data_IF_861481064868
#
_entry.id   IF_861481064868
#
_cell.length_a   1.000
_cell.length_b   1.000
_cell.length_c   1.000
_cell.angle_alpha   90.00
_cell.angle_beta   90.00
_cell.angle_gamma   90.00
#
_symmetry.space_group_name_H-M   'P 1'
#
loop_
_entity.id
_entity.type
_entity.pdbx_description
1 polymer ?
#
# COMPACT_ATOMS: atom_id res chain seq x y z
N UNK A 1 -9.40 -2.63 -0.27
CA UNK A 1 -9.02 -1.33 -0.03
C UNK A 1 -7.78 -0.99 -0.80
N UNK A 2 -6.53 -1.23 -0.36
CA UNK A 2 -5.94 -0.48 -1.80
C UNK A 2 -5.33 -0.42 -2.59
N UNK A 3 -6.01 -1.06 -4.03
CA UNK A 3 -6.25 -1.21 -4.96
C UNK A 3 -7.14 0.16 -5.40
N UNK A 4 -8.44 0.18 -4.15
CA UNK A 4 -9.50 1.61 -4.27
C UNK A 4 -8.79 2.21 -4.15
N UNK A 5 -7.56 2.88 -3.21
CA UNK A 5 -7.25 3.91 -2.67
C UNK A 5 -6.00 4.40 -4.20
N UNK A 6 -5.44 3.44 -4.79
CA UNK A 6 -4.28 3.59 -5.89
C UNK A 6 -5.13 3.71 -6.91
N UNK A 7 -6.23 3.16 -7.14
CA UNK A 7 -7.09 4.01 -8.47
C UNK A 7 -7.64 5.70 -8.35
N UNK A 8 -8.33 5.78 -6.73
CA UNK A 8 -8.04 7.11 -6.27
C UNK A 8 -7.24 8.35 -6.60
N UNK A 9 -5.97 8.05 -6.36
CA UNK A 9 -4.66 8.98 -6.05
C UNK A 9 -3.84 8.99 -7.75
N UNK A 10 -4.27 8.22 -8.63
CA UNK A 10 -3.81 8.26 -10.32
C UNK A 10 -4.29 9.44 -10.55
N UNK A 11 -5.40 10.06 -10.79
CA UNK A 11 -5.54 11.51 -11.45
C UNK A 11 -5.02 12.22 -10.52
N UNK A 12 -4.85 12.25 -9.46
CA UNK A 12 -3.96 13.54 -8.50
C UNK A 12 -2.21 13.47 -8.96
N UNK A 13 -1.94 12.34 -9.38
CA UNK A 13 -0.46 12.18 -10.06
C UNK A 13 0.19 11.61 -8.31
N UNK A 14 -0.47 11.21 -7.52
CA UNK A 14 0.64 11.08 -6.56
C UNK A 14 0.46 8.81 -6.27
N UNK A 15 1.56 8.78 -6.13
CA UNK A 15 1.84 7.49 -6.04
C UNK A 15 1.81 6.49 -4.67
N UNK A 16 1.20 5.42 -4.67
CA UNK A 16 1.52 4.86 -3.49
C UNK A 16 2.43 3.65 -3.20
N UNK A 17 3.34 4.06 -2.40
CA UNK A 17 4.29 3.34 -2.21
C UNK A 17 4.61 2.11 -1.75
N UNK A 18 3.64 2.06 -1.24
CA UNK A 18 3.46 0.62 -0.09
C UNK A 18 2.24 0.63 1.10
N UNK A 19 1.70 -0.52 1.12
CA UNK A 19 0.47 -0.91 2.36
C UNK A 19 1.62 -1.64 3.68
N UNK A 20 1.82 -0.39 4.13
CA UNK A 20 2.29 -1.41 5.62
C UNK A 20 1.41 -1.40 6.57
N UNK A 21 1.32 -3.07 7.19
CA UNK A 21 0.55 -3.43 8.11
C UNK A 21 1.08 -3.62 9.78
N UNK A 22 0.86 -2.96 10.36
CA UNK A 22 1.91 -3.02 12.02
C UNK A 22 1.87 -3.23 12.57
N UNK A 23 2.61 -4.32 13.66
CA UNK A 23 2.24 -4.90 14.73
C UNK A 23 2.69 -5.29 15.87
N UNK A 24 2.60 -5.38 16.78
CA UNK A 24 3.51 -5.25 18.28
C UNK A 24 4.56 -5.71 17.76
N UNK A 25 5.64 -6.57 16.94
CA UNK A 25 6.66 -7.05 16.98
C UNK A 25 6.70 -6.97 15.45
N UNK A 26 6.68 -6.02 14.66
CA UNK A 26 7.08 -5.47 13.40
C UNK A 26 6.33 -5.08 12.13
N UNK A 27 6.49 -5.79 11.06
CA UNK A 27 5.18 -5.49 10.58
C UNK A 27 5.77 -6.12 9.41
N UNK A 28 4.52 -5.63 8.23
CA UNK A 28 4.10 -6.56 6.60
C UNK A 28 3.61 -5.66 5.90
N UNK A 29 5.27 -5.43 4.89
CA UNK A 29 4.97 -4.81 3.36
C UNK A 29 4.38 -5.48 2.26
N UNK A 30 3.04 -4.98 1.96
CA UNK A 30 2.53 -5.35 0.93
C UNK A 30 3.47 -5.51 -0.62
N UNK A 31 4.12 -4.56 -0.82
CA UNK A 31 4.39 -4.15 -1.31
C UNK A 31 6.00 -5.62 -1.57
N UNK A 32 6.73 -5.64 -0.62
CA UNK A 32 7.51 -6.64 -0.51
C UNK A 32 7.19 -8.39 -0.19
N UNK A 33 6.34 -8.23 -0.34
CA UNK A 33 5.33 -9.86 0.03
C UNK A 33 4.74 -9.94 -1.73
N UNK A 34 4.83 -8.96 -2.95
CA UNK A 34 4.43 -8.71 -3.98
C UNK A 34 2.94 -8.88 -3.72
N UNK A 35 2.08 -8.21 -2.91
CA UNK A 35 0.52 -8.56 -2.88
C UNK A 35 -0.08 -7.40 -3.68
N UNK A 36 0.70 -6.13 -4.21
CA UNK A 36 0.43 -4.81 -4.65
C UNK A 36 0.95 -4.52 -5.95
#
# INVERSE_FOLDING_TARGET
MTKRIIEMAKPLGIELHDHIIVGKDGHASLKGLRLI
#
